data_IF_594921320576
#
_entry.id   IF_594921320576
#
_cell.length_a   1.000
_cell.length_b   1.000
_cell.length_c   1.000
_cell.angle_alpha   90.00
_cell.angle_beta   90.00
_cell.angle_gamma   90.00
#
_symmetry.space_group_name_H-M   'P 1'
#
loop_
_entity.id
_entity.type
_entity.pdbx_description
1 polymer ?
#
# COMPACT_ATOMS: atom_id res chain seq x y z
N UNK A 1 -8.97 -39.43 -51.48
CA UNK A 1 -9.40 -41.21 -51.28
C UNK A 1 -8.39 -41.34 -49.77
N UNK A 2 -8.85 -41.84 -48.73
CA UNK A 2 -8.21 -42.45 -47.59
C UNK A 2 -7.39 -41.99 -46.18
N UNK A 3 -8.14 -41.19 -45.33
CA UNK A 3 -8.00 -40.61 -44.35
C UNK A 3 -7.40 -42.37 -43.66
N UNK A 4 -5.96 -41.54 -42.72
CA UNK A 4 -5.89 -42.44 -41.81
C UNK A 4 -6.48 -42.00 -40.32
N UNK A 5 -7.24 -42.78 -39.81
CA UNK A 5 -8.13 -42.85 -38.43
C UNK A 5 -7.19 -43.46 -37.07
N UNK A 6 -7.07 -42.98 -35.86
CA UNK A 6 -7.03 -44.08 -34.72
C UNK A 6 -5.71 -44.37 -34.07
N UNK A 7 -5.78 -44.15 -32.90
CA UNK A 7 -6.04 -44.24 -31.55
C UNK A 7 -5.59 -43.55 -30.25
N UNK A 8 -6.41 -42.90 -29.89
CA UNK A 8 -6.94 -43.29 -28.07
C UNK A 8 -6.27 -43.98 -27.15
N UNK A 9 -5.89 -43.75 -26.18
CA UNK A 9 -5.45 -43.81 -25.08
C UNK A 9 -5.55 -42.68 -24.10
N UNK A 10 -6.12 -42.20 -23.03
CA UNK A 10 -7.28 -43.17 -22.30
C UNK A 10 -6.51 -43.97 -21.00
N UNK A 11 -5.59 -43.21 -20.05
CA UNK A 11 -5.67 -43.55 -19.07
C UNK A 11 -6.27 -42.78 -17.97
N UNK A 12 -7.23 -43.19 -17.51
CA UNK A 12 -7.64 -42.43 -15.94
C UNK A 12 -6.66 -43.39 -14.72
N UNK A 13 -6.28 -42.15 -13.92
CA UNK A 13 -5.76 -42.92 -12.25
C UNK A 13 -6.23 -42.00 -11.71
N UNK A 14 -7.47 -41.99 -10.62
CA UNK A 14 -8.30 -40.98 -9.50
C UNK A 14 -7.76 -42.25 -8.47
N UNK A 15 -6.71 -41.04 -7.92
CA UNK A 15 -6.80 -41.33 -5.89
C UNK A 15 -7.44 -40.29 -5.51
N UNK A 16 -7.97 -40.38 -4.21
CA UNK A 16 -8.73 -39.64 -3.27
C UNK A 16 -8.24 -38.95 -2.33
N UNK A 17 -8.48 -37.43 -2.08
CA UNK A 17 -8.88 -37.07 -0.79
C UNK A 17 -7.50 -36.96 0.23
N UNK A 18 -7.14 -35.60 0.66
CA UNK A 18 -7.24 -34.92 1.68
C UNK A 18 -8.06 -33.61 2.13
N UNK A 19 -8.82 -33.61 2.64
CA UNK A 19 -9.32 -32.28 2.41
C UNK A 19 -8.99 -31.55 4.00
N UNK A 20 -8.32 -30.10 3.73
CA UNK A 20 -8.37 -29.05 4.79
C UNK A 20 -8.88 -27.77 4.65
N UNK A 21 -10.04 -27.87 5.38
CA UNK A 21 -10.69 -26.90 5.76
C UNK A 21 -10.39 -26.07 6.47
N UNK A 22 -9.43 -24.63 6.62
CA UNK A 22 -9.79 -24.06 7.76
C UNK A 22 -10.88 -23.01 8.13
N UNK A 23 -11.42 -23.37 9.08
CA UNK A 23 -13.04 -22.87 9.33
C UNK A 23 -12.56 -21.76 10.01
N UNK A 24 -13.59 -20.79 8.90
CA UNK A 24 -13.58 -19.28 9.92
C UNK A 24 -14.17 -19.64 11.46
N UNK A 25 -13.50 -18.66 12.09
CA UNK A 25 -13.82 -18.58 13.50
C UNK A 25 -14.48 -17.06 13.43
N UNK A 26 -15.67 -17.05 13.49
CA UNK A 26 -16.74 -15.77 14.19
C UNK A 26 -16.78 -15.84 15.34
N UNK A 27 -16.21 -15.03 15.82
CA UNK A 27 -16.19 -14.45 17.17
C UNK A 27 -17.57 -13.63 17.20
N UNK A 28 -18.59 -14.32 17.93
CA UNK A 28 -19.64 -13.26 18.96
C UNK A 28 -19.02 -12.72 19.68
N UNK A 29 -19.55 -11.25 20.27
CA UNK A 29 -19.64 -10.40 21.60
C UNK A 29 -20.21 -10.93 22.40
N UNK A 30 -20.13 -11.66 23.48
CA UNK A 30 -20.88 -11.72 24.87
C UNK A 30 -21.05 -10.68 25.55
N UNK A 31 -22.49 -10.38 25.68
CA UNK A 31 -22.55 -9.07 26.73
C UNK A 31 -22.77 -9.96 28.22
N UNK A 32 -22.03 -9.81 28.87
CA UNK A 32 -22.78 -9.79 30.13
C UNK A 32 -21.91 -8.76 31.06
N UNK A 33 -23.25 -8.43 31.57
CA UNK A 33 -22.77 -7.41 32.69
C UNK A 33 -23.23 -7.83 34.07
N UNK A 34 -22.49 -7.21 35.17
CA UNK A 34 -23.22 -7.47 36.76
C UNK A 34 -21.89 -7.97 37.83
N UNK A 35 -21.17 -7.23 38.20
CA UNK A 35 -21.46 -6.34 39.43
C UNK A 35 -20.78 -6.90 40.86
N UNK A 36 -19.95 -6.71 41.08
CA UNK A 36 -19.90 -6.30 42.83
C UNK A 36 -19.00 -5.06 43.48
N UNK A 37 -19.64 -4.25 43.83
CA UNK A 37 -20.03 -3.72 45.37
C UNK A 37 -18.49 -3.87 46.01
N UNK A 38 -18.02 -2.49 47.03
CA UNK A 38 -18.38 -1.61 47.18
C UNK A 38 -17.22 -0.87 48.33
N UNK A 39 -17.03 0.40 48.09
CA UNK A 39 -16.32 1.27 49.18
C UNK A 39 -16.47 2.31 48.95
N UNK A 40 -16.77 2.70 50.47
CA UNK A 40 -18.08 4.04 50.62
C UNK A 40 -16.63 5.46 50.71
N UNK A 41 -17.10 6.54 50.16
CA UNK A 41 -16.95 7.50 50.25
C UNK A 41 -17.94 8.27 50.32
N UNK A 42 -17.61 9.50 51.30
CA UNK A 42 -19.37 9.97 51.44
C UNK A 42 -19.16 11.25 51.23
N UNK A 43 -19.60 12.04 50.19
CA UNK A 43 -19.57 13.69 49.82
C UNK A 43 -21.14 14.09 49.84
N UNK A 44 -21.18 14.92 50.91
CA UNK A 44 -22.56 15.25 51.25
C UNK A 44 -22.78 16.66 50.03
N UNK A 45 -23.71 16.48 49.38
CA UNK A 45 -23.93 17.51 48.27
C UNK A 45 -25.43 18.39 48.24
N UNK A 46 -25.90 19.13 49.08
CA UNK A 46 -27.41 19.22 49.44
C UNK A 46 -28.00 19.84 47.64
N UNK A 47 -28.83 18.90 47.87
CA UNK A 47 -30.40 19.31 46.35
C UNK A 47 -30.84 20.54 46.94
N UNK A 48 -30.55 21.46 45.90
CA UNK A 48 -31.47 22.39 45.72
C UNK A 48 -31.55 22.93 44.09
N UNK A 49 -32.73 22.19 43.75
CA UNK A 49 -33.08 22.91 41.57
C UNK A 49 -33.80 23.88 41.82
N UNK A 50 -33.77 24.99 40.88
CA UNK A 50 -34.70 24.76 40.53
C UNK A 50 -34.40 25.38 39.16
N UNK A 51 -35.20 24.03 37.92
CA UNK A 51 -35.39 24.23 36.72
C UNK A 51 -34.52 25.54 35.94
N UNK A 52 -33.44 24.81 34.64
CA UNK A 52 -32.91 25.02 33.67
C UNK A 52 -32.97 24.32 32.71
N UNK A 53 -33.66 24.85 31.46
CA UNK A 53 -33.68 23.48 30.90
C UNK A 53 -32.70 22.59 30.12
N UNK A 54 -32.79 21.40 30.00
CA UNK A 54 -31.66 20.78 29.47
C UNK A 54 -31.45 21.04 27.84
N UNK A 55 -30.64 22.05 27.30
CA UNK A 55 -30.61 22.31 26.09
C UNK A 55 -30.04 21.13 25.77
N UNK A 56 -31.04 20.23 24.31
CA UNK A 56 -30.43 18.80 24.08
C UNK A 56 -29.09 19.24 23.79
N UNK A 57 -28.63 17.88 23.87
CA UNK A 57 -26.83 17.65 23.68
C UNK A 57 -26.97 17.34 22.08
N UNK A 58 -26.47 18.75 21.13
CA UNK A 58 -25.72 18.56 20.36
C UNK A 58 -26.48 17.50 19.35
N UNK A 59 -27.32 18.47 18.11
CA UNK A 59 -27.45 17.98 17.30
C UNK A 59 -26.53 17.35 16.09
N UNK A 60 -25.77 17.18 16.32
CA UNK A 60 -24.51 17.28 14.98
C UNK A 60 -25.34 16.56 13.89
N UNK A 61 -25.40 17.82 12.98
CA UNK A 61 -25.96 17.84 11.76
C UNK A 61 -24.51 17.09 11.26
N UNK A 62 -24.10 15.77 10.84
CA UNK A 62 -23.47 15.04 10.10
C UNK A 62 -23.88 15.61 8.92
N UNK A 63 -23.85 16.68 8.10
CA UNK A 63 -23.87 16.75 6.35
C UNK A 63 -22.53 16.08 6.09
N UNK A 64 -23.36 15.07 5.41
CA UNK A 64 -22.51 13.95 5.20
C UNK A 64 -20.79 13.66 4.72
N UNK A 65 -20.49 12.63 5.57
CA UNK A 65 -18.98 12.49 5.56
C UNK A 65 -18.68 12.93 3.86
N UNK A 66 -17.49 13.79 3.87
CA UNK A 66 -17.06 13.53 2.42
C UNK A 66 -16.76 12.64 2.07
N UNK A 67 -17.48 12.49 0.58
CA UNK A 67 -17.47 11.28 -0.09
C UNK A 67 -15.79 10.93 -0.33
N UNK A 68 -15.54 9.82 0.73
CA UNK A 68 -14.14 9.37 1.02
C UNK A 68 -13.49 9.25 0.14
N UNK A 69 -12.04 9.43 -0.21
CA UNK A 69 -11.31 9.31 -1.19
C UNK A 69 -10.79 7.99 -1.77
N UNK A 70 -11.81 6.98 -1.54
CA UNK A 70 -11.60 5.41 -2.20
C UNK A 70 -12.01 5.10 -3.01
N UNK A 71 -11.84 6.79 -4.39
CA UNK A 71 -11.95 6.54 -5.85
C UNK A 71 -10.70 6.27 -6.04
N UNK A 72 -9.63 7.25 -5.16
CA UNK A 72 -8.52 7.66 -5.84
C UNK A 72 -7.54 6.12 -5.51
N UNK A 73 -6.03 6.10 -6.44
CA UNK A 73 -5.01 5.38 -6.29
C UNK A 73 -3.97 6.37 -5.67
N UNK A 74 -3.14 4.82 -5.15
CA UNK A 74 -1.73 5.62 -4.92
C UNK A 74 -0.73 4.87 -5.64
N UNK A 75 0.29 5.90 -5.50
CA UNK A 75 1.89 5.31 -6.11
C UNK A 75 2.83 5.63 -5.06
N UNK A 76 3.58 4.41 -4.71
CA UNK A 76 4.60 4.80 -3.74
C UNK A 76 6.25 4.24 -4.58
N UNK A 77 6.85 5.21 -4.50
CA UNK A 77 8.24 4.97 -5.47
C UNK A 77 9.37 4.72 -4.59
N UNK A 78 10.12 3.65 -4.94
CA UNK A 78 11.57 3.54 -4.06
C UNK A 78 12.59 3.31 -4.94
N UNK A 79 13.46 3.03 -4.36
CA UNK A 79 14.74 3.27 -4.99
C UNK A 79 15.88 2.41 -4.19
N UNK A 80 16.62 1.71 -4.78
CA UNK A 80 18.10 0.75 -4.15
C UNK A 80 19.11 0.85 -4.98
N UNK A 81 20.26 0.59 -4.65
CA UNK A 81 21.39 0.47 -5.41
C UNK A 81 21.64 -1.16 -5.81
N UNK A 82 21.34 -1.31 -6.87
CA UNK A 82 21.64 -2.70 -7.28
C UNK A 82 23.17 -2.88 -7.69
N UNK A 83 23.50 -3.84 -6.47
CA UNK A 83 25.34 -3.63 -6.56
C UNK A 83 25.38 -4.98 -7.26
N UNK A 84 24.37 -5.74 -7.87
CA UNK A 84 24.53 -7.42 -8.71
C UNK A 84 24.15 -6.99 -9.82
N UNK A 85 23.26 -6.24 -10.55
CA UNK A 85 22.54 -5.42 -11.55
C UNK A 85 21.97 -6.63 -11.72
N UNK A 86 20.88 -7.26 -10.96
CA UNK A 86 20.31 -7.87 -10.90
C UNK A 86 18.47 -7.75 -11.08
N UNK A 87 18.41 -6.21 -10.69
CA UNK A 87 17.26 -5.61 -10.90
C UNK A 87 16.38 -6.00 -9.47
N UNK A 88 16.75 -6.53 -8.91
CA UNK A 88 15.80 -7.22 -7.73
C UNK A 88 16.44 -6.85 -6.69
N UNK A 89 15.44 -6.25 -5.43
CA UNK A 89 15.79 -5.91 -4.48
C UNK A 89 16.40 -7.02 -3.63
N UNK A 90 17.86 -7.46 -3.25
CA UNK A 90 18.45 -8.29 -1.81
C UNK A 90 18.53 -7.15 -0.80
N UNK A 91 18.65 -8.10 0.12
CA UNK A 91 18.74 -7.89 1.43
C UNK A 91 20.35 -6.64 1.92
N UNK A 92 21.27 -7.21 0.85
CA UNK A 92 22.25 -6.23 0.99
C UNK A 92 22.06 -4.95 0.54
N UNK A 93 21.72 -4.78 -0.54
CA UNK A 93 21.25 -3.45 -1.43
C UNK A 93 20.49 -2.51 -0.64
N UNK A 94 21.42 -0.91 -0.11
CA UNK A 94 21.06 -0.01 0.63
C UNK A 94 20.11 0.77 -0.55
N UNK A 95 18.73 1.31 0.24
CA UNK A 95 17.96 2.00 0.05
C UNK A 95 18.73 3.10 -0.75
N UNK A 96 18.32 4.16 -1.89
CA UNK A 96 18.76 5.39 -2.14
C UNK A 96 17.70 6.54 -1.68
N UNK A 97 17.74 7.17 -0.67
CA UNK A 97 17.13 8.48 -0.20
C UNK A 97 17.60 9.86 -0.99
N UNK A 98 16.76 10.51 -1.82
CA UNK A 98 17.16 11.75 -2.48
C UNK A 98 18.07 11.92 -3.49
N UNK A 99 18.47 10.29 -4.31
CA UNK A 99 19.80 10.42 -4.78
C UNK A 99 18.42 10.16 -6.64
N UNK A 100 17.18 9.97 -6.45
CA UNK A 100 16.36 9.88 -7.49
C UNK A 100 15.10 10.82 -7.69
N UNK A 101 14.98 11.45 -8.67
CA UNK A 101 13.89 12.69 -8.77
C UNK A 101 13.39 11.78 -9.90
N UNK A 102 11.62 11.69 -10.22
CA UNK A 102 10.87 11.32 -10.49
C UNK A 102 9.71 12.07 -11.00
N UNK A 103 9.10 12.56 -12.27
CA UNK A 103 8.33 13.73 -12.96
C UNK A 103 6.97 12.77 -13.19
N UNK A 104 6.00 13.23 -12.53
CA UNK A 104 4.42 12.85 -12.82
C UNK A 104 3.45 14.25 -13.01
N UNK A 105 2.93 13.98 -14.31
CA UNK A 105 2.30 15.06 -14.75
C UNK A 105 2.88 16.68 -14.30
N UNK A 106 3.77 16.68 -14.79
CA UNK A 106 4.71 17.30 -14.77
C UNK A 106 5.61 18.35 -12.96
N UNK A 107 5.26 17.41 -12.39
CA UNK A 107 5.21 17.71 -10.89
C UNK A 107 6.49 16.58 -10.46
N UNK A 108 7.56 17.12 -9.89
CA UNK A 108 9.29 16.47 -10.10
C UNK A 108 8.87 16.03 -7.94
N UNK A 109 9.22 14.65 -8.51
CA UNK A 109 9.27 13.93 -6.58
C UNK A 109 10.76 13.64 -6.31
N UNK A 110 11.13 13.95 -5.41
CA UNK A 110 11.48 13.12 -4.97
C UNK A 110 11.93 11.99 -4.44
N UNK A 111 12.43 10.85 -4.30
CA UNK A 111 12.65 9.55 -3.85
C UNK A 111 12.90 9.38 -2.87
N UNK A 112 12.62 8.60 -1.41
CA UNK A 112 11.41 7.67 -1.82
C UNK A 112 10.23 8.70 -1.57
N UNK A 113 9.06 8.46 -2.80
CA UNK A 113 7.70 9.19 -2.82
C UNK A 113 6.73 8.63 -2.59
N UNK A 114 5.64 9.26 -1.99
CA UNK A 114 4.43 8.17 -1.42
C UNK A 114 3.47 10.07 -2.62
N UNK A 115 2.32 9.55 -3.41
CA UNK A 115 1.98 9.97 -4.34
C UNK A 115 0.01 9.50 -4.01
N UNK A 116 -0.80 10.29 -3.23
CA UNK A 116 -2.09 9.86 -2.83
C UNK A 116 -2.74 10.64 -3.82
N UNK A 117 -4.42 10.23 -4.30
CA UNK A 117 -5.02 10.46 -4.89
C UNK A 117 -5.00 10.73 -6.50
N UNK A 118 -4.35 9.79 -7.08
CA UNK A 118 -4.60 9.48 -8.58
C UNK A 118 -6.01 8.92 -8.52
N UNK A 119 -6.01 9.39 -9.79
CA UNK A 119 -7.44 8.81 -10.49
C UNK A 119 -7.90 7.82 -10.79
N UNK A 120 -8.85 7.60 -10.73
CA UNK A 120 -9.54 6.07 -11.33
C UNK A 120 -9.33 6.16 -12.73
N UNK A 121 -8.79 4.65 -12.95
CA UNK A 121 -9.09 4.46 -14.73
C UNK A 121 -8.13 5.46 -15.35
N UNK A 122 -7.31 5.91 -14.58
CA UNK A 122 -6.40 7.23 -15.21
C UNK A 122 -4.55 6.55 -15.77
N UNK A 123 -4.32 6.68 -16.45
CA UNK A 123 -2.77 6.44 -16.89
C UNK A 123 -1.71 7.68 -16.70
N UNK A 124 -0.78 7.01 -15.98
CA UNK A 124 0.08 8.05 -15.22
C UNK A 124 1.53 7.36 -16.10
N UNK A 125 2.20 8.72 -16.65
CA UNK A 125 3.50 8.28 -17.38
C UNK A 125 4.60 8.65 -16.07
N UNK A 126 5.53 8.13 -15.77
CA UNK A 126 6.42 7.96 -14.59
C UNK A 126 7.75 8.44 -15.40
N UNK A 127 8.48 9.54 -15.57
CA UNK A 127 9.75 9.85 -16.01
C UNK A 127 11.11 9.59 -14.80
N UNK A 128 11.99 9.04 -14.76
CA UNK A 128 12.96 9.27 -13.36
C UNK A 128 14.53 9.66 -14.06
N UNK A 129 15.16 10.56 -13.06
CA UNK A 129 16.40 11.06 -13.53
C UNK A 129 16.50 10.93 -11.76
N UNK A 130 18.59 10.16 -12.25
CA UNK A 130 19.47 9.98 -11.24
C UNK A 130 20.36 11.51 -10.98
N UNK A 131 21.24 11.71 -9.68
CA UNK A 131 22.12 12.32 -9.79
C UNK A 131 23.41 11.73 -10.56
N UNK A 132 24.39 12.45 -10.08
CA UNK A 132 26.37 12.61 -10.84
C UNK A 132 26.55 10.65 -9.92
N UNK A 133 25.93 10.33 -8.73
CA UNK A 133 26.42 9.41 -8.38
C UNK A 133 25.71 8.12 -8.47
N UNK A 134 23.96 8.03 -8.80
CA UNK A 134 23.49 6.92 -9.30
C UNK A 134 22.68 7.61 -10.53
N UNK A 135 22.64 6.03 -11.25
CA UNK A 135 21.25 6.41 -12.48
C UNK A 135 20.64 5.41 -12.31
N UNK A 136 18.97 5.85 -12.30
CA UNK A 136 17.80 4.40 -12.74
C UNK A 136 18.12 3.91 -13.69
N UNK A 137 18.29 2.77 -14.06
CA UNK A 137 18.25 1.67 -14.55
C UNK A 137 17.10 1.54 -15.38
N UNK A 138 16.19 2.04 -14.96
CA UNK A 138 14.83 1.79 -15.62
C UNK A 138 14.46 3.75 -15.81
N UNK A 139 14.65 4.37 -16.64
CA UNK A 139 14.03 6.16 -16.53
C UNK A 139 12.36 6.55 -16.92
N UNK A 140 11.49 5.15 -17.89
CA UNK A 140 10.73 5.54 -17.91
C UNK A 140 9.55 3.99 -16.98
N UNK A 141 8.21 4.51 -17.02
CA UNK A 141 7.21 3.71 -16.52
C UNK A 141 5.96 3.97 -16.54
N UNK A 142 4.95 3.51 -17.19
CA UNK A 142 3.59 3.72 -17.46
C UNK A 142 2.50 3.08 -16.54
N UNK A 143 1.94 3.44 -15.59
CA UNK A 143 1.44 2.94 -14.32
C UNK A 143 -0.53 3.68 -14.46
N UNK A 144 -1.13 2.10 -14.62
CA UNK A 144 -2.71 1.81 -14.51
C UNK A 144 -3.28 2.09 -13.58
N UNK A 145 -3.80 3.17 -12.82
CA UNK A 145 -4.80 2.66 -11.60
C UNK A 145 -6.20 2.16 -12.21
N UNK A 146 -6.01 1.24 -12.06
CA UNK A 146 -7.23 -0.05 -12.06
C UNK A 146 -8.44 -0.41 -11.13
N UNK A 147 -8.48 -0.28 -10.18
CA UNK A 147 -9.13 -0.01 -8.77
C UNK A 147 -9.16 0.74 -8.31
N UNK A 148 -10.44 1.16 -7.50
CA UNK A 148 -10.87 2.07 -6.47
C UNK A 148 -9.69 1.65 -5.38
N UNK A 149 -9.05 2.83 -4.95
CA UNK A 149 -8.16 3.16 -3.54
C UNK A 149 -6.73 2.00 -3.92
N UNK A 150 -6.46 1.41 -4.92
CA UNK A 150 -5.34 0.78 -5.52
C UNK A 150 -4.18 1.22 -5.12
N UNK A 151 -3.19 0.49 -4.41
CA UNK A 151 -1.93 1.14 -4.07
C UNK A 151 -0.65 0.42 -4.96
N UNK A 152 0.02 1.09 -5.73
CA UNK A 152 1.00 0.86 -6.72
C UNK A 152 2.03 0.91 -6.13
N UNK A 153 3.21 -0.51 -5.34
CA UNK A 153 4.63 -0.12 -5.17
C UNK A 153 5.22 -0.10 -6.59
N UNK A 154 6.22 0.98 -6.79
CA UNK A 154 7.31 0.95 -8.03
C UNK A 154 8.68 0.65 -7.00
N UNK A 155 9.64 0.28 -7.63
CA UNK A 155 11.02 0.02 -6.81
C UNK A 155 11.98 0.66 -7.90
N UNK A 156 12.46 1.09 -8.14
CA UNK A 156 13.54 1.26 -9.11
C UNK A 156 15.35 1.05 -8.62
N UNK A 157 15.57 0.63 -9.73
CA UNK A 157 16.94 -0.49 -9.61
C UNK A 157 18.08 0.98 -10.24
N UNK A 158 19.11 1.35 -9.27
CA UNK A 158 19.62 2.57 -9.62
C UNK A 158 21.74 1.64 -9.65
N UNK A 159 22.23 2.46 -10.71
CA UNK A 159 23.69 2.09 -10.65
C UNK A 159 24.01 2.94 -10.43
N UNK A 160 25.39 3.04 -9.43
CA UNK A 160 26.94 4.05 -9.88
C UNK A 160 27.09 4.64 -10.78
N UNK A 161 26.99 5.67 -11.37
CA UNK A 161 27.20 6.56 -12.35
C UNK A 161 28.50 6.39 -12.73
N UNK A 162 29.83 5.72 -12.26
CA UNK A 162 31.03 5.73 -12.31
C UNK A 162 31.49 5.93 -13.63
N UNK A 163 32.18 7.10 -14.17
CA UNK A 163 33.46 6.83 -14.43
C UNK A 163 34.86 7.41 -13.26
N UNK A 164 35.73 6.15 -12.90
CA UNK A 164 36.57 6.61 -12.27
C UNK A 164 37.88 7.42 -12.59
N UNK A 165 37.69 8.06 -12.92
CA UNK A 165 39.45 8.95 -13.66
C UNK A 165 40.42 9.04 -13.05
N UNK A 166 41.28 8.10 -12.72
CA UNK A 166 42.26 7.85 -11.87
C UNK A 166 42.90 8.97 -12.39
N UNK A 167 42.99 10.09 -12.08
CA UNK A 167 44.13 10.95 -12.13
C UNK A 167 45.53 10.95 -11.78
N UNK A 168 46.40 10.39 -11.95
CA UNK A 168 47.85 9.60 -11.80
C UNK A 168 48.52 11.30 -11.76
N UNK A 169 48.83 11.70 -10.38
CA UNK A 169 50.00 12.90 -10.74
C UNK A 169 51.15 12.26 -11.26
N UNK A 170 51.62 13.70 -12.00
CA UNK A 170 53.02 13.44 -12.98
C UNK A 170 54.01 13.90 -11.76
#
# INVERSE_FOLDING_TARGET
MKNYRKKLNSVILLVCVALFIPTVSSATPENTQLNQQQTTESFSRSDVLPLEKKGNILNIILDKAPAISTERGTLVIEAFHDLNKNQQRDDSEPNLYDAISCTLDDIDYLIPAFIPALDYNARYKISCQGTAEFQPTINQKNVLIARRGQIISMVIPCQSSSPKTVTTPK
#
